data_IF_885453676408
#
_entry.id   IF_885453676408
#
_cell.length_a   1.000
_cell.length_b   1.000
_cell.length_c   1.000
_cell.angle_alpha   90.00
_cell.angle_beta   90.00
_cell.angle_gamma   90.00
#
_symmetry.space_group_name_H-M   'P 1'
#
loop_
_entity.id
_entity.type
_entity.pdbx_description
1 polymer ?
#
# COMPACT_ATOMS: atom_id res chain seq x y z
N UNK A 1 2.00 24.38 -3.39
CA UNK A 1 3.04 22.92 -3.41
C UNK A 1 4.44 23.25 -3.58
N UNK A 2 5.61 23.22 -2.89
CA UNK A 2 6.96 23.14 -3.31
C UNK A 2 7.27 21.66 -3.44
N UNK A 3 8.02 21.49 -4.85
CA UNK A 3 9.06 20.31 -5.50
C UNK A 3 10.28 21.08 -5.45
N UNK A 4 10.88 20.02 -4.74
CA UNK A 4 12.66 20.11 -4.52
C UNK A 4 12.93 18.99 -4.96
N UNK A 5 14.04 19.67 -6.13
CA UNK A 5 14.17 18.73 -6.85
C UNK A 5 16.21 18.53 -7.17
N UNK A 6 16.72 17.59 -7.10
CA UNK A 6 18.41 17.57 -6.75
C UNK A 6 18.81 17.49 -8.30
N UNK A 7 19.54 18.45 -8.78
CA UNK A 7 20.30 18.62 -10.04
C UNK A 7 20.44 17.22 -11.01
N UNK A 8 20.86 16.66 -10.20
CA UNK A 8 21.99 15.35 -10.37
C UNK A 8 20.79 14.79 -11.26
N UNK A 9 19.78 14.70 -10.72
CA UNK A 9 18.32 13.64 -10.70
C UNK A 9 17.24 14.30 -11.87
N UNK A 10 17.25 15.56 -12.18
CA UNK A 10 16.44 16.05 -13.42
C UNK A 10 16.60 15.70 -14.09
N UNK A 11 15.64 15.66 -15.18
CA UNK A 11 15.46 14.64 -16.64
C UNK A 11 14.47 15.97 -17.52
N UNK A 12 15.32 15.77 -18.61
CA UNK A 12 14.47 16.63 -19.68
C UNK A 12 12.88 15.97 -20.08
N UNK A 13 12.94 14.94 -19.98
CA UNK A 13 11.45 14.31 -20.39
C UNK A 13 10.36 14.80 -19.64
N UNK A 14 10.55 14.97 -17.98
CA UNK A 14 9.97 15.85 -17.00
C UNK A 14 9.49 16.99 -17.03
N UNK A 15 10.09 18.07 -18.08
CA UNK A 15 9.55 19.47 -18.66
C UNK A 15 8.20 19.58 -18.49
N UNK A 16 7.32 18.56 -19.40
CA UNK A 16 5.77 18.65 -19.13
C UNK A 16 5.45 18.88 -18.15
N UNK A 17 5.96 17.90 -17.43
CA UNK A 17 5.08 17.69 -15.87
C UNK A 17 5.15 19.04 -14.99
N UNK A 18 6.91 19.78 -15.36
CA UNK A 18 6.91 20.72 -13.90
C UNK A 18 6.30 21.95 -14.52
N UNK A 19 5.67 21.85 -15.97
CA UNK A 19 5.40 23.20 -16.44
C UNK A 19 3.65 22.68 -15.67
N UNK A 20 3.10 21.68 -16.09
CA UNK A 20 2.10 21.56 -15.61
C UNK A 20 1.73 21.81 -13.83
N UNK A 21 2.99 21.08 -13.64
CA UNK A 21 3.53 21.38 -12.18
C UNK A 21 2.91 23.24 -11.73
N UNK A 22 3.45 23.57 -12.23
CA UNK A 22 3.50 25.69 -12.48
C UNK A 22 2.26 26.07 -12.63
N UNK A 23 1.52 25.69 -13.70
CA UNK A 23 0.19 26.11 -14.28
C UNK A 23 -0.83 25.70 -12.88
N UNK A 24 -0.72 24.93 -12.41
CA UNK A 24 -1.38 24.66 -10.52
C UNK A 24 -1.18 25.85 -10.04
N UNK A 25 -0.32 26.76 -10.17
CA UNK A 25 0.12 26.91 -9.04
C UNK A 25 0.82 26.70 -7.94
N UNK A 26 1.48 25.75 -8.11
CA UNK A 26 2.51 24.67 -7.06
C UNK A 26 3.98 25.21 -8.04
N UNK A 27 5.42 25.39 -7.29
CA UNK A 27 6.45 26.18 -7.19
C UNK A 27 7.20 24.60 -7.84
N UNK A 28 8.89 24.79 -8.27
CA UNK A 28 9.67 23.74 -8.15
C UNK A 28 10.75 24.36 -7.66
N UNK A 29 12.14 24.00 -7.11
CA UNK A 29 13.35 24.71 -6.70
C UNK A 29 14.48 23.69 -7.19
N UNK A 30 15.09 24.22 -7.71
CA UNK A 30 16.65 23.69 -7.84
C UNK A 30 17.46 23.02 -7.09
N UNK A 31 17.65 22.07 -6.22
CA UNK A 31 19.01 22.48 -5.13
C UNK A 31 20.04 21.77 -5.90
N UNK A 32 21.28 22.75 -5.67
CA UNK A 32 22.63 22.50 -6.35
C UNK A 32 22.85 21.71 -5.34
N UNK A 33 24.17 20.58 -5.40
CA UNK A 33 25.02 19.70 -4.71
C UNK A 33 26.38 20.82 -4.84
N UNK A 34 27.59 19.96 -3.90
CA UNK A 34 28.79 20.95 -3.80
C UNK A 34 29.55 20.90 -4.99
N UNK A 35 29.56 21.57 -5.50
CA UNK A 35 30.10 22.32 -6.67
C UNK A 35 30.09 21.97 -8.48
N UNK A 36 28.22 21.93 -8.17
CA UNK A 36 27.61 22.18 -9.09
C UNK A 36 27.09 23.31 -9.86
N UNK A 37 28.21 23.77 -11.08
CA UNK A 37 28.31 24.93 -11.68
C UNK A 37 26.41 24.63 -12.43
N UNK A 38 25.76 26.38 -12.25
CA UNK A 38 24.71 26.15 -12.56
C UNK A 38 24.37 26.67 -14.38
N UNK A 39 25.18 25.52 -15.04
CA UNK A 39 25.59 25.66 -16.26
C UNK A 39 23.93 25.12 -17.54
N UNK A 40 23.65 26.26 -18.29
CA UNK A 40 23.04 26.33 -19.47
C UNK A 40 21.76 25.19 -19.19
N UNK A 41 20.92 25.97 -18.50
CA UNK A 41 19.09 25.65 -18.55
C UNK A 41 18.53 24.77 -19.73
N UNK A 42 18.42 23.24 -19.21
CA UNK A 42 17.72 22.17 -19.97
C UNK A 42 16.06 22.97 -19.51
N UNK A 43 16.06 23.73 -18.78
CA UNK A 43 14.64 24.30 -18.41
C UNK A 43 14.05 24.93 -19.03
N UNK A 44 14.64 25.68 -19.87
CA UNK A 44 13.70 26.82 -20.62
C UNK A 44 12.42 26.83 -20.77
N UNK A 45 11.39 25.67 -20.98
CA UNK A 45 10.14 26.15 -21.43
C UNK A 45 9.61 25.67 -19.67
N UNK A 46 10.51 25.69 -18.70
CA UNK A 46 9.58 25.69 -17.49
C UNK A 46 10.81 25.84 -16.28
N UNK A 47 11.13 27.11 -16.32
CA UNK A 47 12.25 27.21 -15.12
C UNK A 47 11.87 27.30 -13.85
N UNK A 48 12.91 26.74 -12.53
CA UNK A 48 12.73 26.64 -11.18
C UNK A 48 12.09 28.26 -10.89
N UNK A 49 11.41 27.89 -9.66
CA UNK A 49 11.09 29.46 -8.81
C UNK A 49 12.31 29.96 -7.90
N UNK A 50 12.93 28.84 -7.94
CA UNK A 50 14.39 29.61 -7.56
C UNK A 50 15.38 28.79 -7.32
N UNK A 51 16.69 28.58 -6.85
CA UNK A 51 17.72 27.55 -6.84
C UNK A 51 18.09 27.76 -4.85
N UNK A 52 18.68 26.71 -4.88
CA UNK A 52 19.23 26.48 -3.19
C UNK A 52 20.27 25.64 -3.55
N UNK A 53 21.19 25.73 -2.26
CA UNK A 53 22.03 24.80 -2.33
C UNK A 53 21.95 23.21 -1.14
N UNK A 54 21.96 22.32 -1.51
CA UNK A 54 21.90 20.96 -0.60
C UNK A 54 21.79 21.41 0.83
N UNK A 55 23.30 21.87 0.80
CA UNK A 55 24.15 22.20 1.95
C UNK A 55 22.99 23.29 3.30
N UNK A 56 22.51 24.39 2.19
CA UNK A 56 22.44 25.39 2.98
C UNK A 56 20.53 25.47 3.37
N UNK A 57 19.66 24.17 2.90
CA UNK A 57 18.55 23.36 3.38
C UNK A 57 18.75 22.63 4.49
N UNK A 58 19.80 21.71 4.24
CA UNK A 58 19.87 21.04 5.22
C UNK A 58 20.88 21.87 6.76
N UNK A 59 21.04 22.55 6.60
CA UNK A 59 21.29 23.65 8.04
C UNK A 59 20.13 24.23 8.30
N UNK A 60 19.42 24.65 7.63
CA UNK A 60 18.00 25.08 7.68
C UNK A 60 17.20 23.82 8.35
N UNK A 61 17.03 22.97 8.16
CA UNK A 61 16.62 22.15 8.32
C UNK A 61 16.81 21.39 10.17
N UNK A 62 18.08 21.97 10.50
CA UNK A 62 18.80 21.62 11.77
C UNK A 62 18.42 23.09 12.50
N UNK A 63 17.93 24.23 11.96
CA UNK A 63 17.54 25.31 12.51
C UNK A 63 18.54 26.16 12.97
N UNK A 64 19.63 26.42 12.06
CA UNK A 64 20.96 26.82 12.47
C UNK A 64 20.83 28.28 10.89
N UNK A 65 19.91 27.68 10.10
CA UNK A 65 19.72 29.03 9.18
C UNK A 65 18.57 29.19 8.51
N UNK A 66 18.18 30.34 8.01
CA UNK A 66 16.73 31.05 7.48
C UNK A 66 16.22 30.28 6.19
N UNK A 67 15.56 29.75 5.83
CA UNK A 67 15.16 29.43 4.36
C UNK A 67 13.92 29.58 3.85
N UNK A 68 13.41 30.24 2.67
CA UNK A 68 12.47 30.84 2.26
C UNK A 68 11.47 29.40 2.03
N UNK A 69 11.71 28.22 2.36
CA UNK A 69 11.27 26.92 2.54
C UNK A 69 10.20 26.30 4.05
N UNK A 70 11.52 27.00 4.75
CA UNK A 70 11.06 26.21 6.37
C UNK A 70 9.75 27.55 6.80
N UNK A 71 9.31 28.86 5.77
CA UNK A 71 8.07 29.61 5.72
C UNK A 71 7.01 28.12 5.82
N UNK A 72 7.27 27.72 4.70
CA UNK A 72 6.24 26.35 4.59
C UNK A 72 6.25 25.27 4.97
N UNK A 73 4.73 24.86 5.55
CA UNK A 73 4.58 23.68 5.97
C UNK A 73 4.66 22.33 5.38
N UNK A 74 5.79 21.74 6.19
CA UNK A 74 6.79 20.76 5.58
C UNK A 74 5.38 19.24 4.79
N UNK A 75 4.31 19.68 5.26
CA UNK A 75 3.44 18.47 4.45
C UNK A 75 3.22 19.33 2.99
N UNK A 76 3.30 20.49 2.92
CA UNK A 76 3.58 21.14 1.43
C UNK A 76 4.86 20.76 0.29
N UNK A 77 5.56 20.40 0.66
CA UNK A 77 7.09 19.95 0.28
C UNK A 77 7.18 18.52 -0.31
N UNK A 78 7.52 18.92 -1.50
CA UNK A 78 8.21 17.03 -1.61
C UNK A 78 9.97 16.99 -2.32
N UNK A 79 10.50 16.23 -2.11
CA UNK A 79 11.57 16.24 -1.97
C UNK A 79 12.26 15.53 -3.07
N UNK A 80 12.48 15.13 -4.20
CA UNK A 80 13.26 14.35 -5.18
C UNK A 80 14.83 14.13 -4.70
N UNK A 81 15.84 12.98 -3.78
CA UNK A 81 17.34 13.34 -4.03
C UNK A 81 17.65 12.16 -4.16
N UNK A 82 18.70 11.86 -4.42
CA UNK A 82 19.66 10.70 -3.90
C UNK A 82 20.57 10.95 -3.09
N UNK A 83 20.89 12.01 -2.13
CA UNK A 83 21.44 11.94 -1.05
C UNK A 83 20.79 11.37 -0.06
N UNK A 84 21.15 10.17 0.67
CA UNK A 84 21.06 9.92 1.89
C UNK A 84 20.54 10.52 3.18
N UNK A 85 21.56 11.73 3.18
CA UNK A 85 21.36 12.23 4.33
C UNK A 85 20.53 13.48 3.88
N UNK A 86 20.11 13.78 2.98
CA UNK A 86 18.98 14.94 2.75
C UNK A 86 17.53 14.07 3.15
N UNK A 87 17.43 12.71 2.43
CA UNK A 87 16.78 11.82 2.45
C UNK A 87 16.01 11.69 4.23
N UNK A 88 17.22 11.15 4.61
CA UNK A 88 16.76 10.74 6.50
C UNK A 88 15.95 12.26 6.70
N UNK A 89 17.03 13.61 6.82
CA UNK A 89 16.36 14.55 7.67
C UNK A 89 14.99 14.96 7.31
N UNK A 90 14.65 15.01 5.57
CA UNK A 90 13.26 14.98 5.06
C UNK A 90 12.34 14.14 6.13
N UNK A 91 12.50 13.09 6.37
CA UNK A 91 11.96 12.08 6.49
C UNK A 91 11.36 12.71 8.13
N UNK A 92 12.58 12.42 8.87
CA UNK A 92 12.46 13.39 10.37
C UNK A 92 11.72 14.92 10.41
N UNK A 93 11.66 15.31 9.39
CA UNK A 93 11.16 16.67 9.07
C UNK A 93 9.72 16.46 8.38
N UNK A 94 9.09 15.98 8.08
CA UNK A 94 7.97 15.23 7.32
C UNK A 94 7.73 15.43 6.17
N UNK A 95 8.81 16.01 5.48
CA UNK A 95 8.30 15.61 3.92
C UNK A 95 8.29 14.46 3.04
N UNK A 96 8.01 15.17 1.86
CA UNK A 96 7.69 13.83 0.99
C UNK A 96 8.76 13.23 0.02
N UNK A 97 8.87 12.36 -0.20
CA UNK A 97 10.40 11.69 -0.49
C UNK A 97 10.23 11.07 -2.14
N UNK A 98 10.84 11.40 -3.30
CA UNK A 98 10.57 10.53 -4.42
C UNK A 98 11.96 10.81 -4.96
N UNK A 99 12.30 9.56 -5.59
CA UNK A 99 13.59 9.30 -6.19
C UNK A 99 14.25 7.81 -6.05
N UNK A 100 15.49 7.44 -6.82
CA UNK A 100 16.09 6.34 -6.77
C UNK A 100 16.16 5.20 -5.25
N UNK A 101 16.54 5.89 -4.37
CA UNK A 101 16.00 5.80 -3.25
C UNK A 101 15.36 6.65 -2.09
N UNK A 102 14.11 6.90 -2.95
CA UNK A 102 13.11 7.44 -2.10
C UNK A 102 12.34 6.91 -1.27
N UNK A 103 11.91 7.33 -0.28
CA UNK A 103 11.87 6.64 0.97
C UNK A 103 9.94 6.64 1.26
N UNK A 104 9.59 7.30 -0.09
CA UNK A 104 7.72 7.08 -0.32
C UNK A 104 7.37 6.23 -1.44
N UNK A 105 8.18 7.03 -2.47
CA UNK A 105 8.25 6.02 -3.90
C UNK A 105 9.24 6.09 -4.42
N UNK A 106 9.67 5.18 -4.92
CA UNK A 106 10.17 4.74 -5.90
C UNK A 106 10.26 5.68 -7.23
N UNK A 107 11.64 6.53 -7.73
CA UNK A 107 11.20 6.70 -9.21
C UNK A 107 12.83 6.94 -9.98
N UNK A 108 12.10 5.77 -10.71
CA UNK A 108 13.42 5.18 -11.91
C UNK A 108 13.64 6.34 -13.12
N UNK A 109 15.03 6.28 -13.56
CA UNK A 109 15.74 7.45 -14.78
C UNK A 109 14.21 7.11 -15.87
N UNK A 110 13.71 6.49 -16.30
CA UNK A 110 12.62 6.33 -17.23
C UNK A 110 11.06 6.71 -16.85
N UNK A 111 11.31 6.72 -15.80
CA UNK A 111 9.65 6.91 -15.48
C UNK A 111 8.82 7.89 -15.30
N UNK A 112 7.53 8.22 -15.43
CA UNK A 112 7.30 9.24 -15.45
C UNK A 112 6.72 10.54 -14.16
N UNK A 113 7.38 11.41 -14.21
CA UNK A 113 7.69 12.37 -13.12
C UNK A 113 5.57 12.68 -12.92
N UNK A 114 5.24 12.94 -14.11
CA UNK A 114 3.87 13.50 -13.98
C UNK A 114 3.16 11.86 -13.05
N UNK A 115 3.08 10.81 -13.73
CA UNK A 115 2.59 10.00 -12.80
C UNK A 115 2.77 9.69 -11.58
N UNK A 116 4.30 9.59 -11.49
CA UNK A 116 4.64 9.40 -10.17
C UNK A 116 4.08 10.63 -8.99
N UNK A 117 3.92 11.94 -9.52
CA UNK A 117 3.66 12.89 -8.48
C UNK A 117 1.91 12.77 -8.42
N UNK A 118 1.25 11.72 -9.29
CA UNK A 118 -0.02 12.27 -9.20
C UNK A 118 -0.60 10.62 -8.42
N UNK A 119 0.25 9.79 -8.21
CA UNK A 119 0.35 8.54 -7.17
C UNK A 119 0.89 9.23 -5.78
N UNK A 120 1.98 9.86 -5.76
CA UNK A 120 2.25 10.16 -4.40
C UNK A 120 1.17 11.63 -3.73
N UNK A 121 0.88 12.25 -4.47
CA UNK A 121 -0.32 13.36 -4.14
C UNK A 121 -1.97 12.72 -4.06
N UNK A 122 -1.95 11.56 -4.87
CA UNK A 122 -3.35 10.66 -4.34
C UNK A 122 -3.59 10.09 -3.40
N UNK A 123 -2.25 9.49 -2.53
CA UNK A 123 -1.84 9.23 -1.41
C UNK A 123 -2.12 11.06 -0.19
N UNK A 124 -2.05 11.74 -0.54
CA UNK A 124 -2.18 12.88 0.19
C UNK A 124 -3.96 13.17 0.44
N UNK A 125 -4.75 12.44 0.36
CA UNK A 125 -6.12 12.50 0.00
C UNK A 125 -6.31 12.31 1.70
N UNK A 126 -7.47 13.22 2.35
CA UNK A 126 -7.79 12.66 3.66
C UNK A 126 -8.37 11.20 4.10
N UNK A 127 -8.02 10.72 5.03
CA UNK A 127 -8.14 9.55 5.20
C UNK A 127 -9.63 9.05 5.20
N UNK A 128 -10.12 8.39 4.27
CA UNK A 128 -11.43 8.15 3.44
C UNK A 128 -12.42 7.73 4.92
N UNK A 129 -13.60 7.68 4.69
CA UNK A 129 -14.63 7.42 5.50
C UNK A 129 -15.03 5.62 4.64
N UNK A 130 -14.32 4.77 5.25
CA UNK A 130 -14.61 3.48 4.58
C UNK A 130 -16.23 2.67 5.35
N UNK A 131 -16.86 1.95 4.47
CA UNK A 131 -18.28 1.83 4.99
C UNK A 131 -18.84 0.33 5.10
N UNK A 132 -18.58 -0.79 5.45
CA UNK A 132 -19.38 -1.68 4.95
C UNK A 132 -20.73 -2.07 4.88
N UNK A 133 -21.22 -2.49 3.46
CA UNK A 133 -22.42 -2.35 3.24
C UNK A 133 -23.11 -3.15 4.19
N UNK A 134 -24.20 -2.33 4.52
CA UNK A 134 -25.10 -3.21 5.40
C UNK A 134 -26.12 -2.24 6.68
N UNK A 135 -26.87 -2.31 7.76
CA UNK A 135 -27.81 -2.20 8.01
C UNK A 135 -27.10 -2.05 9.69
N UNK A 136 -27.84 -1.69 10.46
CA UNK A 136 -27.26 -0.77 11.75
C UNK A 136 -25.84 -1.69 12.41
N UNK A 137 -25.69 -2.77 12.15
CA UNK A 137 -24.49 -3.08 12.30
C UNK A 137 -22.94 -2.84 11.69
N UNK A 138 -23.11 -2.68 10.91
CA UNK A 138 -22.28 -1.80 9.33
C UNK A 138 -20.89 -1.66 10.27
N UNK A 139 -19.59 -1.99 10.15
CA UNK A 139 -18.62 -1.07 10.20
C UNK A 139 -18.29 -0.59 9.97
N UNK A 140 -17.59 1.13 10.24
CA UNK A 140 -17.48 2.42 9.52
C UNK A 140 -16.20 2.44 10.39
N UNK A 141 -14.95 2.33 8.87
CA UNK A 141 -13.45 2.63 9.57
C UNK A 141 -13.68 4.63 8.56
N UNK A 142 -13.31 5.64 10.15
CA UNK A 142 -13.60 6.87 9.88
C UNK A 142 -11.47 7.15 10.18
N UNK A 143 -11.57 8.49 10.02
CA UNK A 143 -10.29 9.22 10.48
C UNK A 143 -10.57 9.12 12.16
N UNK A 144 -9.07 9.07 12.62
CA UNK A 144 -9.26 9.21 14.21
C UNK A 144 -9.23 10.56 14.07
N UNK A 145 -9.96 10.49 15.39
CA UNK A 145 -10.28 11.94 16.13
C UNK A 145 -9.91 12.01 17.49
N UNK A 146 -9.31 13.71 17.76
CA UNK A 146 -9.09 14.15 19.38
C UNK A 146 -9.44 13.63 20.22
N UNK A 147 -10.88 13.23 20.15
CA UNK A 147 -11.65 12.63 21.26
C UNK A 147 -11.24 11.05 21.33
N UNK A 148 -10.64 10.52 20.53
CA UNK A 148 -10.29 8.46 20.49
C UNK A 148 -9.22 8.87 21.46
N UNK A 149 -8.44 9.71 22.12
CA UNK A 149 -7.37 9.87 23.08
C UNK A 149 -7.64 8.92 23.93
N UNK A 150 -8.80 9.19 24.59
CA UNK A 150 -9.40 8.43 25.81
C UNK A 150 -9.54 7.04 25.76
N UNK A 151 -10.50 6.50 24.40
CA UNK A 151 -10.36 4.95 24.23
C UNK A 151 -8.95 4.37 24.23
N UNK A 152 -8.16 4.80 23.45
CA UNK A 152 -6.57 4.51 22.56
C UNK A 152 -6.26 4.11 24.18
N UNK A 153 -6.28 5.16 24.88
CA UNK A 153 -5.50 5.02 26.12
C UNK A 153 -5.88 3.48 27.21
N UNK A 154 -7.47 3.87 27.35
CA UNK A 154 -8.30 2.38 27.98
C UNK A 154 -8.08 1.15 27.46
N UNK A 155 -7.71 1.13 26.13
CA UNK A 155 -7.67 -0.05 25.57
C UNK A 155 -6.13 -0.39 25.46
N UNK A 156 -5.59 0.47 25.47
CA UNK A 156 -3.68 0.21 25.16
C UNK A 156 -3.63 -0.28 26.44
N UNK A 157 -3.85 0.64 27.66
CA UNK A 157 -3.12 0.30 29.23
C UNK A 157 -3.77 -1.36 29.49
N UNK A 158 -4.28 -1.97 28.77
CA UNK A 158 -4.94 -3.73 29.31
C UNK A 158 -3.40 -4.67 28.67
N UNK A 159 -2.88 -5.69 29.22
CA UNK A 159 -2.19 -6.17 29.38
C UNK A 159 -2.39 -7.25 28.04
N UNK A 160 -3.41 -7.81 28.31
CA UNK A 160 -3.86 -8.66 27.10
C UNK A 160 -4.00 -8.07 25.74
N UNK A 161 -4.23 -7.00 25.78
CA UNK A 161 -3.77 -6.23 24.37
C UNK A 161 -2.60 -6.12 23.99
N UNK A 162 -1.40 -5.15 25.09
CA UNK A 162 -0.07 -5.34 25.12
C UNK A 162 0.51 -6.66 24.78
N UNK A 163 0.20 -7.78 25.17
CA UNK A 163 1.17 -8.93 24.92
C UNK A 163 1.28 -9.40 23.69
N UNK A 164 0.59 -9.20 23.08
CA UNK A 164 0.50 -9.71 21.44
C UNK A 164 0.65 -8.43 20.55
N UNK A 165 0.77 -6.99 21.10
CA UNK A 165 0.98 -5.89 19.97
C UNK A 165 2.39 -5.61 19.91
N UNK A 166 2.70 -5.24 18.64
CA UNK A 166 4.31 -5.55 18.49
C UNK A 166 4.93 -3.70 18.96
N UNK A 167 4.02 -3.07 18.84
CA UNK A 167 4.03 -1.60 19.59
C UNK A 167 3.21 -0.91 20.48
N UNK A 168 2.80 -1.51 21.00
CA UNK A 168 2.46 -0.85 22.35
C UNK A 168 3.02 -1.27 23.75
N UNK A 169 3.47 -0.78 24.59
CA UNK A 169 4.48 -0.75 25.51
C UNK A 169 3.40 -1.05 26.53
N UNK A 170 3.94 -2.35 27.48
CA UNK A 170 2.93 -1.51 28.77
C UNK A 170 4.07 -1.92 30.09
N UNK A 171 3.54 -1.22 31.04
CA UNK A 171 2.63 -0.12 31.02
C UNK A 171 2.16 0.83 30.15
N UNK A 172 0.85 1.22 29.76
CA UNK A 172 1.13 2.39 28.46
C UNK A 172 0.92 3.64 29.20
N UNK A 173 1.61 4.46 28.64
CA UNK A 173 1.32 5.68 29.53
C UNK A 173 0.64 6.75 28.74
N UNK A 174 -0.18 7.60 29.73
CA UNK A 174 -0.45 8.69 29.16
C UNK A 174 -0.76 9.67 27.59
N UNK A 175 0.80 10.20 27.79
CA UNK A 175 1.69 10.99 26.87
C UNK A 175 1.49 9.77 25.16
N UNK A 176 1.87 8.40 25.53
CA UNK A 176 1.94 7.62 24.28
C UNK A 176 0.87 7.53 23.58
N UNK A 177 -0.29 7.65 24.24
CA UNK A 177 -2.10 7.46 23.28
C UNK A 177 -1.50 9.15 22.77
N UNK A 178 -1.56 10.76 22.90
CA UNK A 178 -1.55 11.38 22.47
C UNK A 178 -0.50 11.28 21.49
N UNK A 179 0.75 11.15 21.54
CA UNK A 179 1.97 10.62 20.86
C UNK A 179 1.37 10.38 19.40
N UNK A 180 0.80 8.86 20.24
CA UNK A 180 0.32 8.01 18.69
C UNK A 180 -0.10 8.31 18.16
N UNK A 181 -1.45 9.03 18.24
CA UNK A 181 -2.46 9.89 17.84
C UNK A 181 -1.91 11.05 16.85
N UNK A 182 -0.89 12.13 17.74
CA UNK A 182 -0.32 13.00 16.62
C UNK A 182 0.54 12.48 15.44
N UNK A 183 1.29 11.16 15.87
CA UNK A 183 1.99 10.50 15.11
C UNK A 183 1.09 10.03 13.86
N UNK A 184 -0.31 9.29 14.29
CA UNK A 184 -0.86 9.11 13.15
C UNK A 184 -1.29 9.99 12.21
N UNK A 185 -1.93 11.13 12.52
CA UNK A 185 -2.60 12.78 11.84
C UNK A 185 -1.16 12.99 10.95
N UNK A 186 0.38 13.01 11.77
CA UNK A 186 1.39 13.33 11.04
C UNK A 186 1.57 12.69 9.22
N UNK A 187 1.58 10.95 9.85
CA UNK A 187 1.87 10.05 8.90
C UNK A 187 0.45 10.05 7.75
N UNK A 188 -0.60 10.58 8.10
CA UNK A 188 -1.66 10.87 7.38
C UNK A 188 -1.62 11.84 6.41
N UNK A 189 -0.90 12.87 6.89
CA UNK A 189 -1.02 14.30 6.48
C UNK A 189 0.12 14.24 4.99
N UNK A 190 1.24 13.50 5.62
CA UNK A 190 2.27 13.29 4.72
C UNK A 190 2.39 12.17 3.54
N UNK A 191 0.96 11.08 3.68
CA UNK A 191 0.69 10.29 2.65
C UNK A 191 1.90 9.05 3.29
N UNK A 192 2.31 8.57 4.43
CA UNK A 192 3.17 7.67 4.36
C UNK A 192 2.02 6.52 5.34
N UNK A 193 1.12 7.00 5.70
CA UNK A 193 0.07 5.51 5.54
C UNK A 193 -1.13 6.40 6.29
N UNK A 194 -2.59 5.49 6.50
CA UNK A 194 -3.72 6.05 6.73
C UNK A 194 -3.95 5.01 8.01
N UNK A 195 -4.61 5.67 9.09
CA UNK A 195 -5.18 4.69 10.41
C UNK A 195 -6.45 5.39 10.54
N UNK A 196 -7.40 4.34 10.86
CA UNK A 196 -8.78 4.81 10.42
C UNK A 196 -9.24 4.30 12.08
N UNK A 197 -9.46 4.58 12.77
CA UNK A 197 -10.78 4.30 13.99
C UNK A 197 -11.81 3.29 13.56
N UNK A 198 -12.06 2.04 14.00
CA UNK A 198 -13.04 1.21 13.67
C UNK A 198 -14.28 1.51 14.90
N UNK A 199 -15.69 1.80 14.16
CA UNK A 199 -16.37 2.25 14.99
C UNK A 199 -17.59 1.63 14.52
N UNK A 200 -19.03 1.13 15.71
CA UNK A 200 -19.86 0.49 15.03
C UNK A 200 -21.16 1.56 15.34
N UNK A 201 -21.79 1.72 14.01
CA UNK A 201 -23.03 2.40 14.95
C UNK A 201 -23.82 2.31 16.13
N UNK A 202 -23.78 3.43 16.83
CA UNK A 202 -24.54 3.75 18.04
C UNK A 202 -26.08 4.39 17.70
N UNK A 203 -26.56 3.62 18.40
CA UNK A 203 -28.32 4.12 18.01
C UNK A 203 -28.13 5.70 19.03
N UNK A 204 -28.46 6.44 18.10
CA UNK A 204 -29.33 7.97 19.10
C UNK A 204 -27.77 9.12 18.82
N UNK A 205 -28.37 10.05 18.34
CA UNK A 205 -27.15 11.24 18.41
C UNK A 205 -26.61 11.68 17.12
N UNK A 206 -26.06 12.87 17.33
CA UNK A 206 -24.88 13.49 16.27
C UNK A 206 -23.90 13.22 16.82
N UNK A 207 -23.55 12.64 17.77
CA UNK A 207 -22.05 11.88 18.59
C UNK A 207 -21.57 11.37 17.77
N UNK A 208 -20.32 11.66 17.45
CA UNK A 208 -18.87 10.10 16.69
C UNK A 208 -18.87 9.00 17.60
N UNK A 209 -19.67 7.74 16.93
CA UNK A 209 -19.84 6.46 17.39
C UNK A 209 -18.09 5.71 17.92
N UNK A 210 -17.99 5.45 19.21
CA UNK A 210 -17.18 5.62 19.65
C UNK A 210 -16.16 4.40 19.33
N UNK A 211 -14.87 4.75 19.38
CA UNK A 211 -13.57 3.56 18.83
C UNK A 211 -13.54 2.52 19.99
N UNK A 212 -13.24 1.78 18.76
CA UNK A 212 -13.12 0.50 19.38
C UNK A 212 -12.35 -0.65 19.14
N UNK A 213 -11.64 0.06 17.78
CA UNK A 213 -10.44 -0.54 17.71
C UNK A 213 -10.02 0.58 16.46
N UNK A 214 -8.81 0.03 16.29
CA UNK A 214 -7.50 0.76 15.32
C UNK A 214 -7.58 -0.51 13.77
N UNK A 215 -6.85 0.25 12.31
CA UNK A 215 -6.03 0.16 11.53
C UNK A 215 -5.93 0.68 10.65
N UNK A 216 -4.57 0.50 10.75
CA UNK A 216 -3.05 1.34 9.83
C UNK A 216 -3.00 0.45 8.14
N UNK A 217 -2.61 1.48 7.46
CA UNK A 217 -2.00 0.93 6.48
C UNK A 217 -1.04 2.00 6.38
N UNK A 218 0.41 1.10 6.14
CA UNK A 218 1.21 1.71 5.15
C UNK A 218 1.57 2.27 3.88
N UNK A 219 2.18 3.52 3.59
CA UNK A 219 2.46 3.87 2.59
C UNK A 219 2.91 2.47 1.39
N UNK A 220 3.73 1.50 1.99
CA UNK A 220 4.71 0.34 1.20
C UNK A 220 3.44 -1.03 1.63
N UNK A 221 2.60 -0.56 1.89
CA UNK A 221 1.39 -1.58 1.75
C UNK A 221 1.39 -2.68 3.06
N UNK A 222 1.71 -2.53 4.08
CA UNK A 222 1.94 -3.05 5.32
C UNK A 222 0.47 -2.61 6.39
N UNK A 223 -0.14 -3.43 6.57
CA UNK A 223 -1.38 -3.20 7.27
C UNK A 223 -0.96 -3.75 8.90
N UNK A 224 -1.48 -2.85 9.82
CA UNK A 224 -1.63 -3.17 11.20
C UNK A 224 -2.67 -2.97 11.76
N UNK A 225 -3.29 -3.75 12.88
CA UNK A 225 -4.30 -3.39 14.15
C UNK A 225 -4.69 -3.99 14.83
N UNK A 226 -5.32 -3.54 15.75
CA UNK A 226 -5.51 -4.02 17.04
C UNK A 226 -6.94 -3.82 17.15
N UNK A 227 -8.07 -4.65 18.00
CA UNK A 227 -9.28 -4.37 18.70
C UNK A 227 -9.20 -4.10 20.30
N UNK A 228 -9.73 -3.73 20.80
CA UNK A 228 -10.08 -4.07 22.05
C UNK A 228 -10.47 -5.12 22.96
N UNK A 229 -9.98 -5.39 23.96
CA UNK A 229 -10.23 -6.84 24.71
C UNK A 229 -11.97 -7.41 24.30
N UNK A 230 -12.55 -6.05 24.74
CA UNK A 230 -14.25 -6.20 25.01
C UNK A 230 -15.02 -6.53 23.54
N UNK A 231 -14.26 -6.30 22.51
CA UNK A 231 -14.56 -6.38 21.36
C UNK A 231 -13.93 -7.39 19.94
N UNK A 232 -13.12 -8.21 20.47
CA UNK A 232 -12.77 -9.41 20.05
C UNK A 232 -12.78 -10.24 19.86
N UNK A 233 -13.10 -11.07 18.89
CA UNK A 233 -13.51 -12.38 18.36
C UNK A 233 -14.90 -11.78 17.74
N UNK A 234 -15.17 -11.00 17.31
CA UNK A 234 -16.69 -10.47 16.50
C UNK A 234 -16.13 -10.40 15.26
N UNK A 235 -14.92 -10.99 14.66
CA UNK A 235 -14.91 -10.89 12.84
C UNK A 235 -14.74 -9.26 12.60
N UNK A 236 -14.37 -8.02 13.63
CA UNK A 236 -14.05 -6.86 13.36
C UNK A 236 -12.81 -6.19 12.69
N UNK A 237 -11.52 -6.86 13.12
CA UNK A 237 -10.17 -6.77 12.57
C UNK A 237 -10.40 -7.29 11.10
N UNK A 238 -11.10 -8.51 10.46
CA UNK A 238 -11.62 -9.20 9.29
C UNK A 238 -12.03 -7.86 8.25
N UNK A 239 -12.91 -7.95 9.20
CA UNK A 239 -13.92 -7.12 8.03
C UNK A 239 -13.45 -5.76 7.87
N UNK A 240 -12.72 -4.93 8.38
CA UNK A 240 -11.80 -3.60 8.85
C UNK A 240 -10.78 -3.93 7.46
N UNK A 241 -9.52 -4.95 8.06
CA UNK A 241 -8.85 -5.21 6.85
C UNK A 241 -9.55 -5.52 5.11
N UNK A 242 -10.57 -6.36 5.42
CA UNK A 242 -11.22 -6.23 3.73
C UNK A 242 -11.67 -4.87 3.37
N UNK A 243 -12.12 -4.51 4.07
CA UNK A 243 -12.32 -2.81 3.67
C UNK A 243 -11.25 -1.80 3.15
N UNK A 244 -9.99 -2.01 3.91
CA UNK A 244 -8.73 -1.25 3.20
C UNK A 244 -7.77 -1.84 2.49
N UNK A 245 -8.38 -3.41 2.26
CA UNK A 245 -7.55 -4.20 1.19
C UNK A 245 -7.87 -3.66 -0.11
N UNK A 246 -9.35 -3.08 -0.43
CA UNK A 246 -10.53 -2.45 -0.88
C UNK A 246 -9.87 -0.80 -1.63
N UNK A 247 -10.18 -0.55 -0.64
CA UNK A 247 -9.08 0.73 -0.80
C UNK A 247 -7.77 0.75 -1.13
N UNK A 248 -6.96 -0.05 -0.38
CA UNK A 248 -5.37 -0.24 -1.09
C UNK A 248 -4.90 -0.55 -2.85
N UNK A 249 -5.81 -1.37 -2.86
CA UNK A 249 -5.99 -2.23 -4.17
C UNK A 249 -6.37 -0.95 -5.18
N UNK A 250 -7.69 -0.85 -4.49
CA UNK A 250 -8.45 0.31 -6.13
C UNK A 250 -7.95 1.40 -6.26
N UNK A 251 -7.76 2.70 -5.10
CA UNK A 251 -7.42 3.63 -4.76
C UNK A 251 -6.30 3.89 -4.93
N UNK A 252 -5.47 3.46 -4.09
CA UNK A 252 -3.71 3.21 -3.81
C UNK A 252 -2.76 2.68 -4.69
N UNK A 253 -3.75 2.00 -5.76
CA UNK A 253 -2.95 1.25 -6.58
C UNK A 253 -1.92 0.83 -6.00
N UNK A 254 -1.72 -0.02 -4.78
CA UNK A 254 -1.08 -0.61 -4.27
C UNK A 254 -0.20 -1.87 -4.95
N UNK A 255 1.12 -2.69 -4.97
CA UNK A 255 1.13 -4.01 -5.73
C UNK A 255 0.67 -5.10 -4.59
N UNK A 256 0.71 -4.70 -3.85
CA UNK A 256 0.94 -5.73 -2.92
C UNK A 256 0.35 -5.24 -1.11
N UNK A 257 -0.22 -5.96 -0.28
CA UNK A 257 -0.56 -5.76 1.03
C UNK A 257 0.49 -6.76 2.03
N UNK A 258 1.21 -6.17 3.13
CA UNK A 258 1.51 -6.89 3.56
C UNK A 258 1.41 -7.20 5.26
N UNK A 259 1.47 -8.07 6.17
CA UNK A 259 1.01 -8.12 7.29
C UNK A 259 2.05 -9.43 8.04
N UNK A 260 2.59 -8.60 8.99
CA UNK A 260 2.85 -9.41 10.38
C UNK A 260 2.55 -9.97 11.72
N UNK A 261 2.69 -10.74 12.48
CA UNK A 261 2.25 -10.83 13.92
C UNK A 261 3.52 -12.04 14.62
N UNK A 262 3.37 -11.69 15.77
CA UNK A 262 4.28 -12.85 17.22
C UNK A 262 3.50 -14.19 16.45
N UNK A 263 4.04 -15.22 16.61
CA UNK A 263 3.79 -16.64 16.34
C UNK A 263 2.74 -17.02 16.87
N UNK A 264 2.92 -16.41 18.68
CA UNK A 264 1.74 -16.77 19.71
C UNK A 264 0.54 -15.97 19.49
N UNK A 265 0.19 -15.30 18.68
CA UNK A 265 -0.27 -14.33 18.09
C UNK A 265 -1.87 -15.16 17.26
N UNK A 266 -2.53 -16.27 17.44
CA UNK A 266 -2.70 -17.23 16.57
C UNK A 266 -4.63 -16.05 15.71
N UNK A 267 -4.58 -14.78 16.39
CA UNK A 267 -6.01 -14.30 16.35
C UNK A 267 -5.59 -13.28 14.49
N UNK A 268 -4.72 -12.98 15.04
CA UNK A 268 -4.07 -11.93 13.33
C UNK A 268 -3.49 -12.70 12.75
N UNK A 269 -3.00 -13.87 13.03
CA UNK A 269 -2.91 -15.05 11.62
C UNK A 269 -4.10 -15.18 10.97
N UNK A 270 -4.94 -15.81 11.41
CA UNK A 270 -6.55 -15.67 11.36
C UNK A 270 -7.06 -14.58 10.25
N UNK A 271 -6.74 -13.02 10.86
CA UNK A 271 -7.29 -12.13 10.24
C UNK A 271 -6.45 -12.41 9.14
N UNK A 272 -5.33 -12.43 8.87
CA UNK A 272 -4.51 -12.33 7.75
C UNK A 272 -4.87 -13.54 6.63
N UNK A 273 -5.10 -14.90 7.15
CA UNK A 273 -5.79 -15.55 5.78
C UNK A 273 -7.00 -15.28 5.40
N UNK A 274 -8.18 -15.01 6.69
CA UNK A 274 -9.49 -14.45 5.89
C UNK A 274 -9.51 -13.35 5.05
N UNK A 275 -8.33 -12.59 5.30
CA UNK A 275 -8.31 -11.61 4.20
C UNK A 275 -8.00 -11.92 2.73
N UNK A 276 -7.62 -13.21 2.53
CA UNK A 276 -6.74 -13.81 1.24
C UNK A 276 -5.17 -13.65 1.55
N UNK A 277 -4.55 -13.19 2.57
CA UNK A 277 -2.94 -13.23 2.23
C UNK A 277 -2.54 -14.75 2.54
N UNK A 278 -1.83 -14.66 2.09
CA UNK A 278 -0.60 -16.17 2.33
C UNK A 278 0.51 -16.03 3.45
N UNK A 279 1.05 -16.75 4.32
CA UNK A 279 2.02 -16.91 4.96
C UNK A 279 3.36 -16.81 4.03
N UNK A 280 3.99 -15.71 4.01
CA UNK A 280 5.13 -15.73 3.57
C UNK A 280 6.61 -15.87 4.32
N UNK A 281 6.29 -16.70 5.17
CA UNK A 281 7.38 -17.37 6.16
C UNK A 281 8.13 -16.69 7.62
N UNK A 282 8.62 -17.31 8.49
CA UNK A 282 9.08 -16.18 9.32
C UNK A 282 10.76 -16.11 9.91
N UNK A 283 10.76 -14.77 10.26
CA UNK A 283 12.18 -13.87 10.35
C UNK A 283 11.77 -13.01 11.70
N UNK A 284 13.14 -12.86 12.40
CA UNK A 284 13.74 -11.32 13.23
C UNK A 284 12.98 -10.68 12.97
N UNK A 285 12.27 -9.65 13.75
CA UNK A 285 12.37 -8.55 13.89
C UNK A 285 13.12 -7.86 13.32
N UNK A 286 13.10 -6.88 12.58
CA UNK A 286 14.60 -5.56 12.53
C UNK A 286 14.93 -4.61 13.36
N UNK A 287 13.64 -4.84 14.56
CA UNK A 287 13.92 -4.33 15.75
C UNK A 287 14.86 -4.62 16.83
N UNK A 288 13.92 -6.00 16.93
CA UNK A 288 14.32 -6.42 17.76
C UNK A 288 14.88 -8.45 17.40
N UNK A 289 15.88 -8.46 16.74
CA UNK A 289 16.67 -9.73 16.14
C UNK A 289 15.83 -11.16 17.20
N UNK A 290 15.40 -10.33 18.38
CA UNK A 290 15.20 -12.05 19.51
C UNK A 290 13.93 -12.08 19.29
N UNK A 291 13.30 -11.22 18.06
CA UNK A 291 11.55 -11.56 18.39
C UNK A 291 11.25 -11.91 16.93
N UNK A 292 10.90 -13.53 16.75
CA UNK A 292 11.00 -13.89 15.52
C UNK A 292 9.23 -13.51 14.88
N UNK A 293 9.12 -13.40 13.87
CA UNK A 293 7.90 -12.93 13.47
C UNK A 293 7.39 -13.67 12.97
N UNK A 294 5.73 -14.04 12.14
CA UNK A 294 5.26 -14.44 11.18
C UNK A 294 4.70 -13.57 10.14
N UNK A 295 5.34 -13.14 8.67
CA UNK A 295 4.80 -12.48 7.77
C UNK A 295 3.53 -13.28 6.51
N UNK A 296 3.03 -12.16 5.92
CA UNK A 296 2.01 -12.66 5.59
C UNK A 296 1.98 -11.44 4.25
N UNK A 297 1.33 -12.19 3.06
CA UNK A 297 1.38 -11.06 1.67
C UNK A 297 0.12 -11.52 1.19
N UNK A 298 -0.23 -10.24 0.17
CA UNK A 298 -1.55 -10.56 -0.68
C UNK A 298 -0.94 -10.02 -1.83
N UNK A 299 -0.58 -10.30 -3.01
CA UNK A 299 -0.35 -9.50 -4.42
C UNK A 299 -1.34 -8.98 -4.86
N UNK A 300 -1.58 -7.83 -5.39
CA UNK A 300 -2.83 -7.03 -5.99
C UNK A 300 -3.02 -7.83 -7.10
N UNK A 301 -4.69 -8.44 -7.10
CA UNK A 301 -4.87 -9.11 -8.38
C UNK A 301 -4.67 -8.38 -9.75
N UNK A 302 -3.82 -8.93 -10.77
CA UNK A 302 -3.90 -8.75 -12.01
C UNK A 302 -5.27 -8.15 -12.48
N UNK A 303 -5.31 -6.95 -12.99
CA UNK A 303 -6.58 -6.54 -13.34
C UNK A 303 -6.42 -6.66 -14.57
N UNK A 304 -7.48 -6.82 -15.64
CA UNK A 304 -7.84 -6.78 -16.87
C UNK A 304 -7.71 -5.33 -17.47
N UNK A 305 -7.40 -4.61 -18.23
CA UNK A 305 -7.93 -3.56 -18.90
C UNK A 305 -9.47 -3.86 -19.14
N UNK A 306 -10.31 -2.58 -19.76
CA UNK A 306 -11.71 -2.96 -20.27
C UNK A 306 -11.37 -3.57 -21.50
N UNK A 307 -10.20 -3.01 -22.85
CA UNK A 307 -10.14 -3.69 -23.89
C UNK A 307 -9.76 -4.88 -23.66
N UNK A 308 -9.09 -5.68 -22.70
CA UNK A 308 -8.60 -6.85 -22.78
C UNK A 308 -9.60 -7.84 -22.13
N UNK A 309 -10.65 -7.05 -21.59
CA UNK A 309 -12.14 -7.92 -20.76
C UNK A 309 -12.74 -8.10 -21.91
N UNK A 310 -12.91 -6.94 -22.96
CA UNK A 310 -13.90 -7.42 -24.26
C UNK A 310 -12.94 -8.09 -24.99
N UNK A 311 -11.58 -7.88 -25.36
CA UNK A 311 -10.78 -9.30 -25.92
C UNK A 311 -11.34 -10.84 -25.68
N UNK A 312 -11.39 -10.99 -23.77
CA UNK A 312 -11.35 -12.21 -23.72
C UNK A 312 -13.13 -12.34 -23.68
N UNK A 313 -14.13 -11.92 -23.76
CA UNK A 313 -14.88 -12.06 -23.30
C UNK A 313 -15.74 -13.51 -24.40
N UNK A 314 -15.52 -13.12 -25.93
CA UNK A 314 -16.08 -14.26 -26.26
C UNK A 314 -15.74 -15.95 -25.87
N UNK A 315 -14.30 -16.17 -25.23
CA UNK A 315 -13.32 -17.09 -24.63
C UNK A 315 -14.33 -17.40 -23.57
N UNK A 316 -14.09 -16.20 -22.50
CA UNK A 316 -15.42 -16.42 -21.14
C UNK A 316 -16.45 -16.92 -21.70
N UNK A 317 -17.02 -16.49 -22.60
CA UNK A 317 -18.61 -16.92 -23.08
C UNK A 317 -18.60 -18.17 -23.39
N UNK A 318 -17.50 -18.92 -23.68
CA UNK A 318 -17.77 -19.94 -24.89
C UNK A 318 -17.84 -21.15 -23.89
N UNK A 319 -18.19 -21.94 -24.19
CA UNK A 319 -19.24 -23.36 -23.15
C UNK A 319 -17.67 -24.60 -23.66
N UNK A 320 -16.93 -24.64 -23.83
CA UNK A 320 -15.50 -25.33 -23.81
C UNK A 320 -14.74 -25.19 -23.48
N UNK A 321 -14.60 -23.29 -22.95
CA UNK A 321 -14.12 -23.27 -21.73
C UNK A 321 -14.51 -23.31 -20.48
N UNK A 322 -13.64 -24.30 -19.78
CA UNK A 322 -14.22 -24.42 -18.36
C UNK A 322 -13.40 -23.90 -16.63
N UNK A 323 -12.57 -23.85 -17.49
CA UNK A 323 -11.84 -22.34 -16.14
C UNK A 323 -10.88 -21.66 -16.71
N UNK A 324 -10.54 -20.79 -16.13
CA UNK A 324 -10.07 -19.39 -17.09
C UNK A 324 -9.23 -18.90 -16.11
N UNK A 325 -8.08 -18.19 -15.90
CA UNK A 325 -7.45 -18.28 -14.47
C UNK A 325 -6.16 -17.44 -15.56
N UNK A 326 -6.38 -16.65 -14.62
CA UNK A 326 -5.16 -15.10 -15.63
C UNK A 326 -3.93 -14.72 -14.22
N UNK A 327 -2.68 -14.98 -14.91
CA UNK A 327 -1.45 -14.88 -13.82
C UNK A 327 -0.99 -13.56 -14.90
N UNK A 328 -0.45 -12.27 -14.04
CA UNK A 328 0.32 -11.71 -14.79
C UNK A 328 -0.42 -11.20 -16.00
N UNK A 329 0.34 -11.60 -17.23
CA UNK A 329 0.19 -11.22 -18.85
C UNK A 329 -0.12 -12.33 -19.08
N UNK A 330 -0.61 -13.47 -18.81
CA UNK A 330 -0.79 -14.67 -19.49
C UNK A 330 -2.52 -14.97 -18.54
N UNK A 331 -3.03 -15.70 -19.43
CA UNK A 331 -4.28 -15.89 -19.67
C UNK A 331 -4.41 -17.82 -19.73
N UNK A 332 -4.67 -18.95 -18.84
CA UNK A 332 -4.29 -19.92 -18.85
C UNK A 332 -5.91 -20.08 -18.70
N UNK A 333 -6.36 -21.03 -20.04
CA UNK A 333 -7.85 -21.45 -20.64
C UNK A 333 -7.68 -23.01 -20.62
N UNK A 334 -8.37 -23.67 -19.61
CA UNK A 334 -8.69 -25.14 -20.15
C UNK A 334 -9.81 -25.83 -20.64
N UNK A 335 -9.58 -26.49 -21.62
CA UNK A 335 -11.06 -26.79 -22.44
C UNK A 335 -11.42 -28.00 -22.66
N UNK A 336 -12.73 -28.28 -22.37
CA UNK A 336 -13.32 -29.28 -23.10
C UNK A 336 -12.92 -30.23 -23.84
N UNK A 337 -12.84 -29.71 -24.96
CA UNK A 337 -12.68 -29.98 -26.03
C UNK A 337 -11.33 -30.63 -26.51
N UNK A 338 -10.17 -29.63 -26.12
CA UNK A 338 -9.17 -29.61 -26.29
C UNK A 338 -8.08 -30.71 -26.12
N UNK A 339 -7.29 -30.79 -26.86
CA UNK A 339 -6.52 -32.47 -26.64
C UNK A 339 -4.87 -31.82 -26.48
N UNK A 340 -4.47 -31.00 -27.17
CA UNK A 340 -2.82 -30.49 -27.02
C UNK A 340 -2.70 -29.17 -26.04
N UNK A 341 -1.85 -28.71 -25.75
CA UNK A 341 -1.44 -27.42 -25.48
C UNK A 341 -1.22 -26.52 -26.53
N UNK A 342 -2.01 -25.21 -26.72
CA UNK A 342 -2.19 -24.01 -27.51
C UNK A 342 -1.50 -22.75 -26.85
N UNK A 343 -0.71 -21.95 -28.22
CA UNK A 343 -0.34 -20.63 -27.23
C UNK A 343 -1.18 -19.32 -28.38
N UNK A 344 -1.72 -18.37 -27.79
CA UNK A 344 -1.74 -17.18 -29.27
C UNK A 344 -1.70 -16.18 -28.25
N UNK A 345 -1.63 -14.87 -28.74
CA UNK A 345 -1.13 -13.30 -28.28
C UNK A 345 -2.74 -12.88 -28.37
N UNK A 346 -3.10 -12.37 -27.48
CA UNK A 346 -4.51 -11.59 -27.60
C UNK A 346 -4.65 -9.93 -26.90
N UNK A 347 -4.58 -9.37 -27.58
CA UNK A 347 -4.64 -7.66 -26.98
C UNK A 347 -3.38 -7.48 -26.05
N UNK A 348 -2.28 -7.88 -25.98
CA UNK A 348 -1.28 -8.39 -25.59
C UNK A 348 -0.98 -9.28 -24.42
N UNK A 349 -1.74 -10.27 -24.13
CA UNK A 349 -2.01 -11.14 -23.47
C UNK A 349 -1.51 -12.57 -23.81
N UNK A 350 -0.79 -13.19 -23.33
CA UNK A 350 0.09 -14.49 -23.83
C UNK A 350 -1.80 -15.36 -23.32
N UNK A 351 -2.37 -16.27 -24.41
CA UNK A 351 -3.45 -17.11 -23.55
C UNK A 351 -3.21 -18.10 -24.56
N UNK A 352 -2.90 -18.91 -22.92
CA UNK A 352 -2.66 -20.89 -23.03
C UNK A 352 -3.54 -21.15 -23.52
N UNK A 353 -4.08 -22.21 -23.79
CA UNK A 353 -5.15 -23.27 -24.02
C UNK A 353 -3.96 -24.96 -23.24
N UNK A 354 -5.23 -25.12 -22.54
CA UNK A 354 -4.67 -26.34 -21.69
C UNK A 354 -5.93 -27.48 -22.19
N UNK A 355 -5.55 -28.76 -22.21
CA UNK A 355 -6.82 -29.69 -21.71
C UNK A 355 -7.75 -29.79 -20.20
N UNK A 356 -8.67 -30.03 -20.40
CA UNK A 356 -9.25 -30.06 -19.43
C UNK A 356 -8.39 -31.31 -18.45
N UNK A 357 -7.88 -32.33 -18.77
CA UNK A 357 -7.75 -33.30 -17.34
C UNK A 357 -5.92 -32.22 -16.62
N UNK A 358 -5.86 -31.41 -17.41
CA UNK A 358 -4.67 -30.95 -16.64
C UNK A 358 -4.73 -30.15 -14.93
N UNK A 359 -6.23 -30.36 -15.16
CA UNK A 359 -6.51 -29.90 -13.76
C UNK A 359 -6.95 -31.29 -12.84
N UNK A 360 -7.00 -32.33 -13.25
CA UNK A 360 -7.12 -33.26 -12.75
C UNK A 360 -5.81 -33.73 -11.41
N UNK A 361 -6.42 -33.87 -10.31
CA UNK A 361 -5.55 -34.40 -9.36
C UNK A 361 -4.08 -35.08 -9.11
N UNK A 362 -4.13 -35.79 -10.37
CA UNK A 362 -3.35 -37.11 -11.02
C UNK A 362 -2.21 -35.98 -11.69
N UNK A 363 -2.40 -35.06 -12.27
CA UNK A 363 -1.72 -34.52 -13.34
C UNK A 363 -0.72 -33.18 -12.92
N UNK A 364 0.54 -33.25 -13.73
CA UNK A 364 1.37 -32.30 -12.98
C UNK A 364 0.69 -30.83 -13.27
N UNK A 365 0.87 -30.14 -12.10
CA UNK A 365 0.66 -28.84 -11.89
C UNK A 365 1.49 -27.73 -12.68
N UNK A 366 1.00 -26.90 -13.28
CA UNK A 366 1.69 -25.88 -13.67
C UNK A 366 2.13 -24.62 -12.93
N UNK A 367 3.03 -25.21 -12.08
CA UNK A 367 3.69 -23.65 -11.06
C UNK A 367 3.11 -22.84 -11.63
N UNK A 368 3.34 -21.80 -12.45
CA UNK A 368 3.20 -20.82 -13.12
C UNK A 368 1.94 -20.08 -12.79
N UNK A 369 0.77 -21.17 -12.65
CA UNK A 369 -0.63 -20.44 -12.37
C UNK A 369 -0.56 -20.09 -10.81
N UNK A 370 0.32 -20.96 -9.82
CA UNK A 370 -0.08 -20.46 -8.81
C UNK A 370 0.10 -19.14 -8.17
N UNK A 371 -0.84 -18.89 -7.78
CA UNK A 371 -0.94 -17.20 -7.34
C UNK A 371 -1.97 -16.59 -8.50
N UNK A 372 -2.59 -17.18 -9.16
CA UNK A 372 -3.52 -16.48 -10.27
C UNK A 372 -4.86 -16.51 -10.13
N UNK A 373 -5.81 -15.02 -10.63
CA UNK A 373 -7.24 -15.05 -10.21
C UNK A 373 -7.88 -16.03 -11.11
N UNK A 374 -9.00 -16.47 -10.81
CA UNK A 374 -10.11 -17.24 -11.50
C UNK A 374 -11.10 -16.32 -12.10
N UNK A 375 -11.21 -16.49 -13.80
CA UNK A 375 -11.73 -15.50 -14.24
C UNK A 375 -13.05 -16.26 -14.87
N UNK A 376 -13.06 -17.94 -14.82
CA UNK A 376 -14.30 -18.35 -15.31
C UNK A 376 -13.93 -19.92 -13.94
N UNK A 377 -15.03 -20.10 -13.42
CA UNK A 377 -15.16 -21.27 -13.04
C UNK A 377 -16.26 -22.56 -13.02
N UNK A 378 -16.14 -23.20 -12.63
CA UNK A 378 -17.07 -24.74 -13.43
C UNK A 378 -17.22 -25.80 -12.28
N UNK A 379 -17.96 -25.63 -11.41
CA UNK A 379 -18.18 -26.15 -9.69
C UNK A 379 -16.83 -25.52 -9.18
N UNK A 380 -15.91 -26.70 -8.63
CA UNK A 380 -14.77 -25.82 -8.02
C UNK A 380 -13.35 -26.50 -8.30
N UNK A 381 -13.19 -27.10 -10.04
CA UNK A 381 -12.13 -27.39 -10.46
C UNK A 381 -11.06 -26.25 -10.45
N UNK A 382 -11.36 -25.17 -11.06
CA UNK A 382 -9.96 -23.85 -11.03
C UNK A 382 -9.82 -23.65 -9.47
N UNK A 383 -10.45 -23.69 -8.30
CA UNK A 383 -10.29 -23.34 -6.97
C UNK A 383 -9.15 -24.31 -6.32
N UNK A 384 -9.45 -25.73 -6.77
CA UNK A 384 -8.96 -26.99 -6.22
C UNK A 384 -7.57 -26.82 -6.68
N UNK A 385 -7.53 -26.84 -8.11
CA UNK A 385 -6.45 -26.43 -8.52
C UNK A 385 -5.48 -25.42 -8.27
N UNK A 386 -5.43 -24.47 -8.01
CA UNK A 386 -4.61 -23.40 -6.93
C UNK A 386 -4.73 -23.72 -6.04
N UNK A 387 -5.95 -24.29 -5.21
CA UNK A 387 -5.11 -24.86 -3.71
C UNK A 387 -3.95 -25.97 -3.72
N UNK A 388 -4.15 -26.67 -4.63
CA UNK A 388 -3.36 -27.47 -5.07
C UNK A 388 -1.80 -27.09 -5.45
N UNK A 389 -1.69 -26.66 -6.36
CA UNK A 389 -0.45 -25.54 -6.11
C UNK A 389 0.35 -24.82 -5.49
N UNK A 390 -0.44 -24.86 -4.77
CA UNK A 390 -0.12 -23.56 -3.45
C UNK A 390 0.20 -24.82 -2.22
N UNK A 391 -0.09 -25.75 -2.03
CA UNK A 391 0.76 -26.96 -1.13
C UNK A 391 2.12 -27.37 -1.17
N UNK A 392 2.65 -27.09 -0.44
CA UNK A 392 4.00 -27.60 -0.55
C UNK A 392 4.25 -29.06 -0.88
N UNK A 393 5.13 -29.40 -1.90
CA UNK A 393 5.59 -30.64 -1.64
C UNK A 393 5.74 -31.25 -0.64
N UNK A 394 4.95 -31.84 0.31
CA UNK A 394 5.33 -32.61 1.62
C UNK A 394 5.39 -34.27 0.86
N UNK A 395 7.14 -33.60 0.51
CA UNK A 395 8.43 -35.01 -0.21
C UNK A 395 8.90 -35.27 1.50
N UNK A 396 7.79 -36.34 1.37
CA UNK A 396 8.54 -37.55 2.78
C UNK A 396 9.59 -37.00 4.15
#
# INVERSE_FOLDING_TARGET
MDLLIEGALWRPSWQAALQAWQHRGNRWWLLLGKGEAREMAPWAASPPDGILLARDLLAAWLGEAASPLMATQPDRQILIAASGSLLTLARESGLLTLGPVGADHRLGADDDLGVALQRLLARRLMTPVLREPGGQDALVLRPLLPGDESAILRYCSDAALARYTLNIPHPYSPEAARDWLALSGRKAALGLGCTWALTLPQGRGDEPAPLVGTLSLHWHGELAWWVGVPWQNRGLATRAASLVRAFAFEQWHLPALTARHMPGNLASGRVMEKTGMHHDGRRPDPADGALELDHWRLDRPARLTDARKEALAPWLDDEEVVVAILHGEEVALFMAGETTEGEQTLSGLTVRRYPLAMLAPEAPGVQAHGGGALLKECGDLGLAYLRRLRQPDDGR
#
